data_IF_054730171884
#
_entry.id   IF_054730171884
#
_cell.length_a   1.000
_cell.length_b   1.000
_cell.length_c   1.000
_cell.angle_alpha   90.00
_cell.angle_beta   90.00
_cell.angle_gamma   90.00
#
_symmetry.space_group_name_H-M   'P 1'
#
loop_
_entity.id
_entity.type
_entity.pdbx_description
1 polymer ?
#
# COMPACT_ATOMS: atom_id res chain seq x y z
N UNK A 1 18.61 41.10 -19.23
CA UNK A 1 17.27 41.14 -18.12
C UNK A 1 17.13 39.85 -17.59
N UNK A 2 17.91 38.79 -16.66
CA UNK A 2 17.56 37.91 -16.67
C UNK A 2 16.68 37.64 -15.10
N UNK A 3 15.48 37.77 -15.08
CA UNK A 3 15.01 37.49 -13.63
C UNK A 3 14.73 36.07 -13.63
N UNK A 4 16.21 35.70 -12.63
CA UNK A 4 16.01 34.35 -11.73
C UNK A 4 15.97 34.76 -10.57
N UNK A 5 14.66 34.68 -10.42
CA UNK A 5 14.05 35.14 -8.79
C UNK A 5 14.31 33.21 -8.22
N UNK A 6 14.81 33.11 -7.35
CA UNK A 6 14.90 31.82 -7.05
C UNK A 6 13.52 31.69 -6.37
N UNK A 7 13.36 30.39 -6.76
CA UNK A 7 11.66 29.64 -6.69
C UNK A 7 12.08 29.32 -4.87
N UNK A 8 11.80 29.93 -4.19
CA UNK A 8 11.69 29.76 -2.61
C UNK A 8 10.67 28.80 -2.83
N UNK A 9 11.04 27.18 -2.12
CA UNK A 9 10.29 26.16 -2.55
C UNK A 9 10.00 26.47 -1.08
N UNK A 10 8.80 26.82 -0.57
CA UNK A 10 8.16 26.52 0.63
C UNK A 10 8.89 25.21 1.59
N UNK A 11 9.43 25.04 2.64
CA UNK A 11 9.40 24.05 2.86
C UNK A 11 8.77 23.02 3.53
N UNK A 12 8.25 22.64 2.20
CA UNK A 12 6.83 21.12 1.93
C UNK A 12 7.14 20.06 3.42
N UNK A 13 6.45 20.29 4.48
CA UNK A 13 6.90 18.87 5.40
C UNK A 13 5.58 17.94 5.29
N UNK A 14 6.03 16.97 4.26
CA UNK A 14 4.76 15.81 3.79
C UNK A 14 4.11 15.22 4.87
N UNK A 15 3.96 15.25 6.41
CA UNK A 15 3.48 14.80 7.13
C UNK A 15 2.46 15.72 7.38
N UNK A 16 2.26 17.00 6.85
CA UNK A 16 1.26 18.12 6.41
C UNK A 16 0.17 17.78 6.22
N UNK A 17 0.37 16.83 5.36
CA UNK A 17 -1.07 16.03 4.48
C UNK A 17 -0.98 14.49 5.13
N UNK A 18 -0.92 14.31 5.99
CA UNK A 18 -1.43 12.79 6.90
C UNK A 18 -2.26 13.53 8.04
N UNK A 19 -3.50 13.27 7.72
CA UNK A 19 -4.27 13.38 9.17
C UNK A 19 -3.88 12.13 9.92
N UNK A 20 -3.27 11.84 10.77
CA UNK A 20 -3.27 10.39 11.31
C UNK A 20 -2.06 9.75 10.76
N UNK A 21 -0.73 9.29 11.91
CA UNK A 21 0.48 8.65 11.79
C UNK A 21 0.30 7.13 11.54
N UNK A 22 0.73 6.55 10.57
CA UNK A 22 1.41 5.19 10.44
C UNK A 22 -0.02 4.00 10.81
N UNK A 23 0.29 2.85 11.92
CA UNK A 23 -0.85 1.52 11.17
C UNK A 23 -1.58 2.63 12.33
N UNK A 24 -2.32 3.39 12.77
CA UNK A 24 -3.58 3.59 12.98
C UNK A 24 -4.29 4.02 12.27
N UNK A 25 -4.02 4.27 10.68
CA UNK A 25 -5.03 4.91 9.99
C UNK A 25 -5.07 3.62 8.90
N UNK A 26 -4.97 2.37 9.35
CA UNK A 26 -5.53 0.99 8.54
C UNK A 26 -6.66 0.74 9.28
N UNK A 27 -7.63 0.11 8.52
CA UNK A 27 -9.32 -0.32 9.10
C UNK A 27 -8.80 -1.21 9.63
N UNK A 28 -9.69 -1.38 10.74
CA UNK A 28 -9.23 -2.74 11.65
C UNK A 28 -10.18 -3.92 11.10
N UNK A 29 -8.87 -4.94 11.72
CA UNK A 29 -8.94 -6.30 11.02
C UNK A 29 -10.48 -6.61 10.69
N UNK A 30 -11.39 -6.61 11.89
CA UNK A 30 -12.72 -7.03 11.46
C UNK A 30 -13.54 -6.67 10.82
N UNK A 31 -13.74 -5.18 10.67
CA UNK A 31 -14.26 -4.28 9.91
C UNK A 31 -13.78 -4.47 8.52
N UNK A 32 -12.82 -4.91 7.80
CA UNK A 32 -12.16 -5.46 6.66
C UNK A 32 -12.71 -6.65 6.69
N UNK A 33 -13.05 -7.38 7.34
CA UNK A 33 -13.31 -8.77 7.63
C UNK A 33 -14.41 -8.59 6.71
N UNK A 34 -15.67 -7.95 7.56
CA UNK A 34 -17.19 -7.86 7.00
C UNK A 34 -17.16 -7.02 5.96
N UNK A 35 -16.38 -6.23 5.76
CA UNK A 35 -16.54 -5.19 3.65
C UNK A 35 -16.52 -6.52 3.32
N UNK A 36 -14.93 -7.52 3.00
CA UNK A 36 -14.77 -8.43 2.05
C UNK A 36 -15.31 -9.40 2.01
N UNK A 37 -16.58 -9.66 2.99
CA UNK A 37 -17.27 -10.61 2.97
C UNK A 37 -18.72 -10.39 2.09
N UNK A 38 -18.89 -9.04 1.76
CA UNK A 38 -19.67 -8.40 1.12
C UNK A 38 -19.07 -8.34 -0.66
N UNK A 39 -18.08 -8.17 -0.60
CA UNK A 39 -17.43 -8.34 -1.91
C UNK A 39 -17.84 -9.49 -2.89
N UNK A 40 -18.08 -8.64 -4.14
CA UNK A 40 -17.76 -10.17 -5.00
C UNK A 40 -17.37 -10.98 -5.35
N UNK A 41 -17.58 -12.40 -4.76
CA UNK A 41 -16.70 -13.77 -4.40
C UNK A 41 -16.93 -14.26 -6.12
N UNK A 42 -16.44 -13.75 -7.31
CA UNK A 42 -16.39 -14.49 -8.16
C UNK A 42 -15.86 -15.63 -8.42
N UNK A 43 -15.59 -16.45 -9.32
CA UNK A 43 -15.01 -17.48 -9.43
C UNK A 43 -13.65 -17.35 -9.31
N UNK A 44 -13.20 -18.41 -8.17
CA UNK A 44 -12.26 -18.59 -7.63
C UNK A 44 -11.39 -19.30 -8.34
N UNK A 45 -10.15 -19.02 -9.34
CA UNK A 45 -9.82 -19.76 -10.28
C UNK A 45 -8.81 -20.99 -9.33
N UNK A 46 -8.58 -22.17 -9.83
CA UNK A 46 -7.92 -23.36 -9.03
C UNK A 46 -6.53 -22.86 -8.92
N UNK A 47 -5.91 -21.89 -9.38
CA UNK A 47 -4.86 -21.81 -9.64
C UNK A 47 -4.27 -20.97 -8.14
N UNK A 48 -5.24 -20.10 -7.81
CA UNK A 48 -4.82 -19.30 -6.52
C UNK A 48 -4.89 -20.47 -5.44
N UNK A 49 -3.45 -20.15 -5.04
CA UNK A 49 -3.23 -20.97 -3.94
C UNK A 49 -3.50 -20.59 -2.49
N UNK A 50 -3.37 -19.07 -2.60
CA UNK A 50 -3.59 -18.69 -1.24
C UNK A 50 -4.23 -17.27 -1.89
N UNK A 51 -6.03 -17.21 -1.53
CA UNK A 51 -6.45 -15.80 -1.68
C UNK A 51 -6.63 -14.89 -0.37
N UNK A 52 -8.17 -14.72 -0.46
CA UNK A 52 -8.68 -13.72 0.76
C UNK A 52 -9.18 -14.65 2.04
N UNK A 53 -9.17 -15.90 1.67
CA UNK A 53 -9.77 -16.66 3.03
C UNK A 53 -9.08 -16.85 3.97
N UNK A 54 -7.75 -16.95 4.44
CA UNK A 54 -6.44 -17.36 4.87
C UNK A 54 -5.88 -15.68 5.97
N UNK A 55 -6.26 -14.78 5.28
CA UNK A 55 -5.75 -13.08 5.70
C UNK A 55 -4.34 -12.95 5.92
N UNK A 56 -3.40 -13.79 4.91
CA UNK A 56 -2.00 -13.79 4.69
C UNK A 56 -1.73 -12.27 3.75
N UNK A 57 -0.44 -12.20 4.17
CA UNK A 57 0.11 -11.02 4.06
C UNK A 57 0.36 -10.95 1.93
N UNK A 58 -0.01 -11.84 0.97
CA UNK A 58 -0.21 -11.30 -0.30
C UNK A 58 -0.70 -12.88 -0.93
N UNK A 59 -1.00 -12.17 -2.34
CA UNK A 59 -1.63 -13.49 -2.93
C UNK A 59 -0.62 -14.41 -3.29
N UNK A 60 -1.19 -15.85 -3.66
CA UNK A 60 -0.04 -16.33 -4.58
C UNK A 60 -0.64 -17.25 -5.54
N UNK A 61 -0.66 -16.99 -6.69
CA UNK A 61 -0.88 -17.91 -7.96
C UNK A 61 0.10 -18.43 -8.47
N UNK A 62 -0.71 -19.97 -9.07
CA UNK A 62 0.16 -20.55 -9.75
C UNK A 62 -0.02 -20.53 -11.56
N UNK A 63 1.30 -20.22 -11.66
CA UNK A 63 2.26 -19.72 -13.16
C UNK A 63 2.12 -21.50 -14.17
N UNK A 64 2.47 -21.98 -13.50
CA UNK A 64 2.65 -23.82 -13.96
C UNK A 64 3.27 -24.50 -13.16
N UNK A 65 3.41 -25.74 -13.41
CA UNK A 65 3.55 -26.84 -12.25
C UNK A 65 5.04 -26.24 -11.74
N UNK A 66 5.71 -25.44 -12.09
CA UNK A 66 7.11 -25.13 -10.83
C UNK A 66 6.79 -24.00 -10.53
N UNK A 67 6.41 -23.20 -11.14
CA UNK A 67 6.05 -21.19 -10.77
C UNK A 67 5.23 -20.79 -10.07
N UNK A 68 4.96 -20.21 -9.11
CA UNK A 68 4.00 -19.67 -8.80
C UNK A 68 4.74 -17.81 -8.71
N UNK A 69 3.25 -16.67 -8.95
CA UNK A 69 3.36 -15.50 -8.80
C UNK A 69 3.03 -15.08 -7.60
N UNK A 70 3.90 -14.20 -6.52
CA UNK A 70 3.66 -13.95 -5.25
C UNK A 70 3.20 -12.41 -5.58
N UNK A 71 1.78 -12.06 -5.07
CA UNK A 71 1.68 -10.39 -5.87
C UNK A 71 0.90 -9.90 -3.87
N UNK A 72 1.91 -8.62 -3.60
CA UNK A 72 0.88 -8.01 -2.35
C UNK A 72 1.13 -6.70 -2.55
N UNK A 73 0.53 -6.00 -2.07
CA UNK A 73 0.46 -4.66 -2.32
C UNK A 73 0.52 -3.67 -0.78
N UNK A 74 0.98 -3.01 -0.62
CA UNK A 74 1.11 -1.85 0.69
C UNK A 74 0.90 -0.46 0.29
N UNK A 75 0.78 0.35 1.04
CA UNK A 75 0.38 1.97 1.04
C UNK A 75 0.24 2.47 2.03
N UNK A 76 0.63 3.72 2.38
CA UNK A 76 0.27 4.56 3.79
C UNK A 76 0.60 5.79 3.43
N UNK A 77 0.10 6.92 3.96
CA UNK A 77 0.26 8.07 4.50
C UNK A 77 1.53 8.49 4.52
N UNK A 78 2.41 9.83 4.38
CA UNK A 78 3.64 10.26 4.93
C UNK A 78 4.12 10.36 6.38
N UNK A 79 4.52 9.76 6.52
CA UNK A 79 5.64 9.48 7.93
C UNK A 79 6.76 10.18 8.05
N UNK A 80 7.48 10.93 7.35
CA UNK A 80 8.64 11.93 7.48
C UNK A 80 8.45 12.89 6.64
N UNK A 81 9.03 14.12 6.78
CA UNK A 81 9.10 15.43 6.21
C UNK A 81 9.51 15.29 4.42
N UNK A 82 10.76 14.20 4.78
CA UNK A 82 11.21 13.87 3.27
C UNK A 82 10.93 13.20 2.20
N UNK A 83 10.76 13.83 1.04
CA UNK A 83 9.73 13.12 -0.17
C UNK A 83 10.87 11.67 -0.15
N UNK A 84 12.12 11.90 -0.68
CA UNK A 84 13.24 10.63 -0.96
C UNK A 84 13.04 10.12 0.32
N UNK A 85 12.91 9.97 1.50
CA UNK A 85 13.28 8.89 2.72
C UNK A 85 11.56 8.65 2.93
N UNK A 86 10.83 9.05 2.77
CA UNK A 86 9.43 8.74 2.81
C UNK A 86 9.27 7.61 1.49
N UNK A 87 9.59 7.94 0.06
CA UNK A 87 10.04 6.72 -1.21
C UNK A 87 10.66 5.58 -0.69
N UNK A 88 11.61 5.56 0.22
CA UNK A 88 12.74 4.54 0.38
C UNK A 88 11.96 3.80 1.14
N UNK A 89 11.12 3.99 2.13
CA UNK A 89 10.28 3.65 3.79
C UNK A 89 9.33 2.79 3.23
N UNK A 90 8.68 3.73 2.00
CA UNK A 90 7.26 2.98 1.72
C UNK A 90 7.32 1.94 0.51
N UNK A 91 8.53 1.85 -0.09
CA UNK A 91 9.07 0.88 -0.83
C UNK A 91 9.80 -0.13 -0.33
N UNK A 92 10.16 -0.14 0.95
CA UNK A 92 10.71 -1.30 1.48
C UNK A 92 10.07 -2.17 2.54
N UNK A 93 8.56 -1.03 2.70
CA UNK A 93 7.44 -2.28 3.37
C UNK A 93 7.07 -3.58 2.93
#
# INVERSE_FOLDING_TARGET
MNDASPVIAENIKLTQFAHGGGCGCKIAPGLLREILARAPQGLVPPELLVGTETADDAAVYRLNDQQALVATTDFFTPIVDDPYDFGRIAATN
#
